data_IF_686764982319
#
_entry.id   IF_686764982319
#
_cell.length_a   1.000
_cell.length_b   1.000
_cell.length_c   1.000
_cell.angle_alpha   90.00
_cell.angle_beta   90.00
_cell.angle_gamma   90.00
#
_symmetry.space_group_name_H-M   'P 1'
#
loop_
_entity.id
_entity.type
_entity.pdbx_description
1 polymer ?
#
# COMPACT_ATOMS: atom_id res chain seq x y z
N UNK A 1 8.86 10.93 17.30
CA UNK A 1 8.89 9.55 16.95
C UNK A 1 8.19 8.73 16.46
N UNK A 2 6.76 8.87 16.63
CA UNK A 2 5.99 7.81 15.55
C UNK A 2 6.50 8.09 14.20
N UNK A 3 6.63 9.16 13.71
CA UNK A 3 6.45 9.81 12.35
C UNK A 3 7.96 9.65 11.85
N UNK A 4 9.08 9.64 12.77
CA UNK A 4 10.18 9.27 12.28
C UNK A 4 10.46 7.85 12.29
N UNK A 5 9.93 6.74 13.14
CA UNK A 5 9.90 5.25 12.67
C UNK A 5 9.37 5.25 11.43
N UNK A 6 8.21 5.57 10.97
CA UNK A 6 7.43 5.37 9.95
C UNK A 6 7.87 5.42 8.81
N UNK A 7 9.09 6.42 8.69
CA UNK A 7 10.02 7.02 7.96
C UNK A 7 11.25 6.24 7.44
N UNK A 8 11.59 5.61 8.64
CA UNK A 8 12.49 4.43 9.07
C UNK A 8 12.28 3.46 8.63
N UNK A 9 10.98 2.82 8.73
CA UNK A 9 10.78 1.30 8.35
C UNK A 9 10.58 2.02 6.77
N UNK A 10 9.78 2.52 5.98
CA UNK A 10 9.65 3.25 4.71
C UNK A 10 11.04 3.00 3.67
N UNK A 11 11.60 3.64 4.62
CA UNK A 11 12.70 3.90 3.67
C UNK A 11 13.19 2.65 3.89
N UNK A 12 13.72 1.33 4.43
CA UNK A 12 13.71 -0.06 4.04
C UNK A 12 13.13 -0.85 3.12
N UNK A 13 11.83 -0.69 2.86
CA UNK A 13 11.13 -1.36 2.21
C UNK A 13 11.14 -0.28 0.94
N UNK A 14 11.41 0.89 0.15
CA UNK A 14 11.49 1.70 -0.79
C UNK A 14 12.96 0.79 -1.18
N UNK A 15 14.06 0.80 -0.66
CA UNK A 15 15.16 0.72 -1.13
C UNK A 15 15.12 -0.93 -1.04
N UNK A 16 14.19 -1.82 -0.78
CA UNK A 16 14.20 -3.27 -1.78
C UNK A 16 13.00 -3.66 -2.27
N UNK A 17 12.04 -2.91 -2.54
CA UNK A 17 11.45 -2.61 -3.77
C UNK A 17 12.20 -1.98 -5.16
N UNK A 18 12.85 -1.17 -4.59
CA UNK A 18 13.44 -0.34 -6.09
C UNK A 18 13.77 -0.78 -6.78
N UNK A 19 14.73 -1.97 -6.87
CA UNK A 19 14.96 -3.15 -8.04
C UNK A 19 13.80 -3.50 -8.74
N UNK A 20 12.53 -3.26 -8.51
CA UNK A 20 11.10 -3.91 -8.97
C UNK A 20 10.30 -2.83 -9.40
N UNK A 21 11.04 -1.70 -9.14
CA UNK A 21 10.40 -0.38 -9.58
C UNK A 21 9.37 0.07 -9.30
N UNK A 22 9.25 -0.41 -8.16
CA UNK A 22 7.76 0.21 -6.79
C UNK A 22 8.52 0.90 -5.64
N UNK A 23 7.54 2.06 -5.06
CA UNK A 23 7.45 2.66 -3.69
C UNK A 23 6.94 1.43 -2.95
N UNK A 24 6.62 1.64 -2.00
CA UNK A 24 5.84 0.74 -0.76
C UNK A 24 4.78 1.03 -1.13
N UNK A 25 4.36 2.76 -1.21
CA UNK A 25 2.95 2.59 -1.45
C UNK A 25 2.71 2.38 -2.54
N UNK A 26 3.00 2.12 -3.63
CA UNK A 26 2.60 1.59 -4.87
C UNK A 26 2.43 0.42 -4.81
N UNK A 27 3.24 -0.75 -4.38
CA UNK A 27 2.97 -1.77 -3.77
C UNK A 27 1.90 -2.25 -3.16
N UNK A 28 1.85 -1.50 -1.85
CA UNK A 28 0.17 -1.56 -1.28
C UNK A 28 -1.02 -1.25 -2.14
N UNK A 29 -0.70 -0.60 -3.11
CA UNK A 29 -1.86 0.03 -4.09
C UNK A 29 -2.36 -1.35 -5.07
N UNK A 30 -1.05 -2.04 -5.40
CA UNK A 30 -1.38 -3.18 -5.87
C UNK A 30 -2.08 -4.22 -5.50
N UNK A 31 -1.37 -4.48 -3.97
CA UNK A 31 -1.58 -5.62 -3.02
C UNK A 31 -3.34 -5.56 -2.93
N UNK A 32 -3.72 -4.01 -2.31
CA UNK A 32 -5.05 -4.06 -2.16
C UNK A 32 -6.21 -4.20 -3.15
N UNK A 33 -5.56 -4.32 -4.42
CA UNK A 33 -6.61 -3.96 -5.85
C UNK A 33 -6.66 -5.99 -6.28
N UNK A 34 -5.13 -6.08 -6.01
CA UNK A 34 -5.62 -7.66 -6.10
C UNK A 34 -6.60 -8.47 -5.06
N UNK A 35 -6.28 -8.20 -3.51
CA UNK A 35 -6.92 -8.69 -2.74
C UNK A 35 -8.57 -8.72 -2.56
N UNK A 36 -9.01 -7.08 -3.12
CA UNK A 36 -10.20 -6.56 -2.74
C UNK A 36 -10.93 -6.54 -4.51
N UNK A 37 -10.44 -6.92 -5.26
CA UNK A 37 -10.77 -6.62 -6.56
C UNK A 37 -10.54 -5.08 -6.93
N UNK A 38 -11.73 -4.47 -7.96
CA UNK A 38 -11.89 -3.05 -8.39
C UNK A 38 -12.42 -2.48 -7.46
N UNK A 39 -11.31 -1.13 -7.29
CA UNK A 39 -12.36 0.23 -6.16
C UNK A 39 -12.03 1.37 -6.76
N UNK A 40 -12.80 1.65 -6.38
CA UNK A 40 -12.95 3.56 -6.89
C UNK A 40 -11.81 4.08 -6.40
N UNK A 41 -11.38 5.63 -6.33
CA UNK A 41 -10.68 6.22 -5.59
C UNK A 41 -10.79 6.31 -4.37
N UNK A 42 -12.28 7.08 -4.20
CA UNK A 42 -12.31 7.03 -2.61
C UNK A 42 -12.27 6.11 -1.97
N UNK A 43 -12.70 4.60 -2.17
CA UNK A 43 -12.98 3.77 -1.65
C UNK A 43 -10.97 2.95 -1.55
N UNK A 44 -10.16 3.48 -2.12
CA UNK A 44 -8.82 2.93 -2.02
C UNK A 44 -8.35 4.09 -1.28
N UNK A 45 -8.75 5.28 -1.23
CA UNK A 45 -8.23 6.09 -0.31
C UNK A 45 -8.39 6.05 1.24
N UNK A 46 -9.85 5.20 1.43
CA UNK A 46 -9.92 5.25 2.61
C UNK A 46 -9.54 3.66 3.02
N UNK A 47 -9.07 2.61 2.33
CA UNK A 47 -8.35 1.38 2.71
C UNK A 47 -6.93 1.57 2.80
N UNK A 48 -6.65 2.89 2.13
CA UNK A 48 -5.37 3.13 2.47
C UNK A 48 -4.76 4.30 3.55
N UNK A 49 -6.08 4.90 4.24
CA UNK A 49 -6.44 5.54 5.47
C UNK A 49 -4.68 7.31 4.32
N UNK A 50 -5.15 7.67 3.69
CA UNK A 50 -4.83 7.99 2.81
C UNK A 50 -5.90 9.51 2.35
N UNK A 51 -5.56 10.71 1.94
CA UNK A 51 -5.93 11.30 1.18
C UNK A 51 -6.25 11.08 -0.23
N UNK A 52 -7.50 11.58 -0.88
CA UNK A 52 -7.48 11.15 -2.46
C UNK A 52 -6.23 12.45 -3.20
N UNK A 53 -5.63 13.41 -3.40
CA UNK A 53 -4.68 13.66 -3.84
C UNK A 53 -3.55 13.34 -3.55
N UNK A 54 -3.22 12.88 -1.99
CA UNK A 54 -1.67 11.91 -2.00
C UNK A 54 -2.20 10.67 -2.89
N UNK A 55 -3.11 10.31 -3.00
CA UNK A 55 -3.38 8.68 -3.87
C UNK A 55 -3.11 8.86 -4.79
N UNK A 56 -3.93 10.03 -5.48
CA UNK A 56 -3.94 10.03 -6.96
C UNK A 56 -2.71 10.11 -7.83
N UNK A 57 -1.46 11.03 -6.50
CA UNK A 57 0.11 11.14 -6.99
C UNK A 57 0.65 9.62 -6.95
N UNK A 58 -0.01 8.56 -6.37
CA UNK A 58 0.50 7.08 -6.35
C UNK A 58 -0.01 6.88 -8.04
N UNK A 59 -1.05 7.01 -7.82
CA UNK A 59 -1.85 6.26 -8.76
C UNK A 59 -1.88 6.33 -10.20
N UNK A 60 -1.29 7.98 -10.64
CA UNK A 60 -0.80 7.73 -11.80
C UNK A 60 0.49 7.14 -12.45
N UNK A 61 1.47 7.33 -12.22
CA UNK A 61 2.55 6.27 -12.18
C UNK A 61 2.52 4.98 -12.48
N UNK A 62 1.72 4.44 -11.45
CA UNK A 62 1.23 3.22 -12.31
C UNK A 62 0.22 2.96 -13.54
N UNK A 63 -0.93 3.68 -13.57
CA UNK A 63 -1.62 3.99 -14.77
C UNK A 63 -0.99 4.02 -16.12
N UNK A 64 0.34 5.17 -15.72
CA UNK A 64 1.48 5.39 -16.82
C UNK A 64 2.26 4.22 -17.36
N UNK A 65 2.65 3.54 -16.57
CA UNK A 65 3.62 2.07 -16.78
C UNK A 65 2.41 0.84 -16.89
N UNK A 66 1.15 1.23 -16.96
CA UNK A 66 0.58 0.11 -17.25
C UNK A 66 -0.03 -0.92 -16.42
N UNK A 67 0.64 -0.91 -14.90
CA UNK A 67 -0.02 -1.82 -14.10
C UNK A 67 -1.12 -1.57 -13.67
N UNK A 68 -1.98 -0.53 -13.89
CA UNK A 68 -2.97 -0.38 -13.27
C UNK A 68 -4.34 0.01 -14.58
N UNK A 69 -5.56 -0.16 -15.01
CA UNK A 69 -6.31 0.92 -15.23
C UNK A 69 -7.04 1.30 -15.01
N UNK A 70 -8.08 2.82 -15.36
CA UNK A 70 -8.76 2.96 -15.11
C UNK A 70 -9.85 3.15 -15.57
N UNK A 71 -11.26 2.28 -15.32
CA UNK A 71 -12.84 1.91 -16.35
C UNK A 71 -14.02 2.95 -15.03
N UNK A 72 -14.99 3.17 -16.28
CA UNK A 72 -15.77 3.23 -15.74
C UNK A 72 -16.44 2.15 -14.81
N UNK A 73 -16.98 2.39 -13.90
CA UNK A 73 -17.65 1.18 -12.65
C UNK A 73 -19.05 0.88 -13.13
N UNK A 74 -19.16 -0.63 -13.60
CA UNK A 74 -20.38 -1.23 -13.79
C UNK A 74 -21.48 -1.14 -13.11
N UNK A 75 -21.43 -0.95 -11.95
CA UNK A 75 -22.75 -0.47 -10.97
C UNK A 75 -22.70 0.80 -11.32
N UNK A 76 -22.24 2.20 -11.43
CA UNK A 76 -21.75 3.84 -11.35
C UNK A 76 -21.03 4.09 -13.11
N UNK A 77 -21.74 3.87 -13.83
CA UNK A 77 -21.25 4.78 -15.03
C UNK A 77 -20.22 6.09 -14.36
N UNK A 78 -20.54 6.77 -13.55
CA UNK A 78 -19.88 7.98 -13.18
C UNK A 78 -18.80 7.94 -12.37
N UNK A 79 -18.81 6.90 -11.61
CA UNK A 79 -17.74 6.23 -10.51
C UNK A 79 -16.53 5.70 -11.72
N UNK A 80 -15.32 6.04 -11.28
CA UNK A 80 -14.32 5.77 -12.27
C UNK A 80 -13.88 3.94 -11.27
N UNK A 81 -13.43 3.20 -11.39
CA UNK A 81 -12.79 2.40 -10.88
C UNK A 81 -11.45 1.48 -11.22
N UNK A 82 -10.03 1.68 -10.36
CA UNK A 82 -9.23 1.12 -10.22
C UNK A 82 -9.27 -0.71 -10.97
N UNK A 83 -8.68 -0.60 -11.71
CA UNK A 83 -8.52 -2.41 -12.29
C UNK A 83 -6.86 -2.52 -12.02
N UNK A 84 -6.14 -3.52 -11.51
CA UNK A 84 -5.02 -4.17 -11.94
C UNK A 84 -4.68 -5.33 -13.41
N UNK A 85 -3.66 -4.94 -14.21
CA UNK A 85 -3.82 -5.64 -15.15
C UNK A 85 -2.48 -6.39 -14.94
N UNK A 86 -2.65 -7.42 -15.61
CA UNK A 86 -1.85 -8.07 -15.90
C UNK A 86 -0.21 -8.00 -15.63
N UNK A 87 0.12 -6.97 -16.03
CA UNK A 87 1.21 -6.69 -15.72
C UNK A 87 1.56 -6.21 -14.40
N UNK A 88 0.60 -5.58 -13.77
CA UNK A 88 0.27 -5.45 -12.18
C UNK A 88 0.66 -6.53 -11.74
N UNK A 89 -0.49 -7.56 -11.95
CA UNK A 89 0.37 -8.79 -11.39
C UNK A 89 1.41 -9.44 -11.42
N UNK A 90 2.39 -9.56 -12.28
CA UNK A 90 3.89 -9.76 -12.42
C UNK A 90 4.58 -9.03 -11.33
N UNK A 91 4.53 -7.41 -11.76
CA UNK A 91 5.04 -6.58 -10.97
C UNK A 91 4.67 -6.65 -9.06
N UNK A 92 3.85 -7.14 -9.64
CA UNK A 92 3.08 -7.20 -7.49
C UNK A 92 3.62 -8.70 -6.74
N UNK A 93 3.93 -9.49 -8.22
CA UNK A 93 4.53 -10.71 -7.49
C UNK A 93 5.94 -10.66 -7.39
N UNK A 94 6.64 -10.12 -8.14
CA UNK A 94 7.91 -10.02 -8.11
C UNK A 94 8.06 -9.21 -6.50
N UNK A 95 7.23 -7.98 -6.13
CA UNK A 95 7.03 -6.93 -5.63
C UNK A 95 6.86 -8.29 -3.70
N UNK A 96 6.13 -8.80 -3.38
CA UNK A 96 6.22 -9.98 -2.61
C UNK A 96 7.51 -10.67 -2.60
N UNK A 97 8.51 -10.85 -3.05
CA UNK A 97 9.39 -11.14 -3.03
C UNK A 97 10.23 -10.82 -2.69
N UNK A 98 10.36 -9.72 -3.27
CA UNK A 98 11.09 -8.47 -2.37
C UNK A 98 10.89 -7.99 -0.94
N UNK A 99 8.93 -7.94 -0.79
CA UNK A 99 8.74 -7.67 0.78
C UNK A 99 9.33 -8.20 1.48
N UNK A 100 9.50 -9.94 1.06
CA UNK A 100 9.61 -11.06 1.93
C UNK A 100 11.29 -10.97 2.73
N UNK A 101 11.83 -10.57 1.58
CA UNK A 101 13.34 -10.00 2.33
C UNK A 101 13.22 -9.03 2.99
N UNK A 102 12.94 -8.12 2.70
CA UNK A 102 12.78 -6.71 3.92
C UNK A 102 12.35 -6.94 4.86
N UNK A 103 11.21 -7.68 5.22
CA UNK A 103 10.64 -8.46 6.10
C UNK A 103 11.24 -9.37 7.10
N UNK A 104 11.99 -9.89 6.25
CA UNK A 104 12.82 -11.36 7.11
C UNK A 104 14.26 -10.29 7.66
N UNK A 105 14.38 -9.14 6.75
CA UNK A 105 15.73 -8.22 7.22
C UNK A 105 15.13 -7.31 8.32
N UNK A 106 14.43 -6.64 8.40
CA UNK A 106 13.62 -6.18 9.56
C UNK A 106 13.84 -7.33 10.79
N UNK A 107 13.01 -7.95 10.70
CA UNK A 107 12.81 -8.87 11.82
C UNK A 107 14.42 -9.66 12.44
N UNK A 108 15.07 -9.67 11.66
CA UNK A 108 16.81 -10.37 11.93
C UNK A 108 17.13 -9.06 12.72
N UNK A 109 17.07 -7.60 12.53
CA UNK A 109 17.10 -6.73 12.88
C UNK A 109 16.80 -6.12 14.30
N UNK A 110 15.46 -6.19 14.13
CA UNK A 110 14.47 -5.61 15.36
C UNK A 110 14.33 -7.24 16.56
N UNK A 111 14.42 -8.25 16.06
CA UNK A 111 13.94 -9.39 16.66
C UNK A 111 12.75 -9.69 16.51
N UNK A 112 12.44 -11.28 16.24
CA UNK A 112 10.98 -12.06 15.69
C UNK A 112 10.21 -10.94 16.64
N UNK A 113 10.47 -11.44 18.19
CA UNK A 113 8.80 -11.36 18.96
C UNK A 113 8.75 -10.33 19.30
N UNK A 114 10.07 -8.68 19.21
CA UNK A 114 10.11 -7.73 19.26
C UNK A 114 8.84 -7.14 18.09
N UNK A 115 9.21 -7.85 16.81
CA UNK A 115 8.62 -7.55 15.39
C UNK A 115 6.97 -7.91 15.53
N UNK A 116 7.05 -8.90 16.23
CA UNK A 116 5.34 -9.26 16.47
C UNK A 116 4.66 -8.14 17.14
N UNK A 117 4.74 -8.07 18.29
CA UNK A 117 4.37 -7.33 19.31
C UNK A 117 4.19 -5.75 18.85
N UNK A 118 5.12 -5.48 17.99
CA UNK A 118 5.20 -4.13 17.09
C UNK A 118 3.89 -4.13 16.43
N UNK A 119 3.35 -4.76 15.72
CA UNK A 119 2.27 -5.03 14.53
C UNK A 119 1.21 -5.08 15.34
N UNK A 120 1.11 -6.02 16.16
CA UNK A 120 -0.43 -6.21 17.01
C UNK A 120 -0.44 -4.47 18.21
N UNK A 121 0.48 -3.80 18.23
CA UNK A 121 0.70 -2.50 18.27
C UNK A 121 0.18 -1.76 17.31
N UNK A 122 0.63 -1.72 16.39
CA UNK A 122 0.45 -0.62 15.21
C UNK A 122 -0.94 -1.19 14.78
N UNK A 123 -1.37 -2.58 14.98
CA UNK A 123 -3.07 -3.07 14.46
C UNK A 123 -4.19 -2.23 15.19
N UNK A 124 -3.63 -1.86 16.88
CA UNK A 124 -4.40 -0.99 17.89
C UNK A 124 -4.34 0.28 17.69
N UNK A 125 -3.21 1.00 16.41
CA UNK A 125 -3.40 2.27 16.39
C UNK A 125 -4.43 2.64 15.21
N UNK A 126 -4.63 1.55 14.12
CA UNK A 126 -5.39 2.12 12.91
C UNK A 126 -7.00 1.81 13.66
N UNK A 127 -6.96 0.58 14.29
CA UNK A 127 -8.37 0.59 14.99
C UNK A 127 -8.66 1.22 15.58
N UNK A 128 -8.02 2.45 16.25
CA UNK A 128 -8.75 3.46 16.79
C UNK A 128 -9.28 4.49 16.10
N UNK A 129 -9.93 5.35 16.59
CA UNK A 129 -10.25 6.33 16.45
C UNK A 129 -10.11 7.69 17.20
N UNK A 130 -8.93 7.90 16.34
CA UNK A 130 -8.22 9.37 17.30
C UNK A 130 -9.27 10.42 16.65
N UNK A 131 -9.73 10.44 15.31
CA UNK A 131 -9.71 11.57 14.01
C UNK A 131 -11.29 11.80 14.74
N UNK A 132 -12.15 11.04 15.47
CA UNK A 132 -13.68 11.16 15.88
C UNK A 132 -13.30 12.04 17.20
N UNK A 133 -12.09 11.54 17.92
CA UNK A 133 -11.93 11.90 19.63
C UNK A 133 -11.77 13.57 19.62
N UNK A 134 -11.75 14.21 18.27
CA UNK A 134 -11.11 15.19 18.16
C UNK A 134 -12.06 16.27 17.57
N UNK A 135 -13.14 15.92 16.92
CA UNK A 135 -14.01 16.11 15.85
C UNK A 135 -15.36 17.08 17.33
#
# INVERSE_FOLDING_TARGET
>A
MVRSAARHVTQLYDQTLAPVGLHVTQFSILEKLKRLGPLTINALAKEMLMDRTTLSRNVLPLERDGLIKIEASAADGRAKELHLTKAGEKRLQAGCRAWAQAQARFERRFGAQRAADLRVLLRAVVASDFIADIS
#
